data_IF_458358035912
#
_entry.id   IF_458358035912
#
_cell.length_a   1.000
_cell.length_b   1.000
_cell.length_c   1.000
_cell.angle_alpha   90.00
_cell.angle_beta   90.00
_cell.angle_gamma   90.00
#
_symmetry.space_group_name_H-M   'P 1'
#
loop_
_entity.id
_entity.type
_entity.pdbx_description
1 polymer ?
#
# COMPACT_ATOMS: atom_id res chain seq x y z
N UNK A 1 47.90 21.43 -31.73
CA UNK A 1 46.47 21.01 -31.89
C UNK A 1 46.16 20.24 -30.63
N UNK A 2 44.83 20.62 -30.02
CA UNK A 2 43.89 19.78 -29.08
C UNK A 2 42.85 20.99 -28.60
N UNK A 3 41.87 21.20 -29.29
CA UNK A 3 40.78 22.10 -28.48
C UNK A 3 39.68 20.97 -28.14
N UNK A 4 39.82 20.37 -26.35
CA UNK A 4 39.18 19.59 -26.05
C UNK A 4 37.37 19.86 -26.04
N UNK A 5 36.79 19.97 -26.64
CA UNK A 5 35.33 20.37 -26.45
C UNK A 5 34.60 19.52 -25.42
N UNK A 6 34.59 20.40 -24.37
CA UNK A 6 33.40 20.27 -22.93
C UNK A 6 32.38 20.63 -23.65
N UNK A 7 30.99 19.99 -24.06
CA UNK A 7 29.64 20.21 -24.36
C UNK A 7 29.43 18.79 -24.78
N UNK A 8 28.89 18.22 -23.97
CA UNK A 8 27.64 17.06 -24.18
C UNK A 8 27.34 16.65 -23.06
N UNK A 9 27.65 16.64 -21.24
CA UNK A 9 27.15 16.05 -20.02
C UNK A 9 26.10 16.83 -19.38
N UNK A 10 26.35 18.11 -19.38
CA UNK A 10 25.24 18.82 -18.04
C UNK A 10 24.02 19.10 -18.56
N UNK A 11 23.22 18.65 -20.40
CA UNK A 11 21.86 18.46 -20.22
C UNK A 11 21.15 17.20 -19.72
N UNK A 12 21.96 15.87 -19.86
CA UNK A 12 20.93 14.87 -19.46
C UNK A 12 21.43 14.72 -18.16
N UNK A 13 21.74 15.37 -17.14
CA UNK A 13 22.05 15.09 -15.94
C UNK A 13 20.66 15.78 -15.49
N UNK A 14 19.85 17.04 -16.03
CA UNK A 14 19.46 17.53 -15.72
C UNK A 14 17.61 17.05 -15.98
N UNK A 15 17.96 16.22 -16.36
CA UNK A 15 16.57 15.53 -16.98
C UNK A 15 16.25 14.53 -15.95
N UNK A 16 17.29 13.83 -15.59
CA UNK A 16 17.08 12.92 -14.96
C UNK A 16 17.01 13.41 -13.21
N UNK A 17 16.74 14.30 -13.06
CA UNK A 17 16.68 14.78 -12.16
C UNK A 17 15.62 15.35 -11.95
N UNK A 18 14.51 15.52 -12.55
CA UNK A 18 12.97 15.70 -13.24
C UNK A 18 12.46 14.44 -12.85
N UNK A 19 13.16 13.46 -13.58
CA UNK A 19 12.08 12.19 -13.00
C UNK A 19 12.15 11.60 -11.54
N UNK A 20 12.82 12.26 -10.73
CA UNK A 20 12.87 12.26 -9.34
C UNK A 20 11.02 13.03 -8.35
N UNK A 21 10.42 13.84 -9.67
CA UNK A 21 9.62 14.05 -8.91
C UNK A 21 8.27 12.79 -9.96
N UNK A 22 7.30 11.79 -8.89
CA UNK A 22 6.55 12.87 -7.87
C UNK A 22 6.04 11.04 -7.53
N UNK A 23 5.73 10.93 -5.70
CA UNK A 23 5.44 10.10 -5.40
C UNK A 23 3.91 9.68 -5.25
N UNK A 24 3.58 10.28 -6.05
CA UNK A 24 2.19 9.29 -6.96
C UNK A 24 1.83 8.47 -7.26
N UNK A 25 2.92 7.30 -7.71
CA UNK A 25 2.75 5.92 -7.82
C UNK A 25 2.43 5.23 -6.31
N UNK A 26 2.94 5.62 -5.62
CA UNK A 26 3.44 4.84 -3.91
C UNK A 26 1.52 4.59 -3.75
N UNK A 27 0.81 5.58 -3.45
CA UNK A 27 -0.11 5.77 -3.07
C UNK A 27 -1.29 4.57 -3.25
N UNK A 28 -1.08 4.90 -5.36
CA UNK A 28 -2.26 4.43 -5.83
C UNK A 28 -1.95 3.01 -6.08
N UNK A 29 -0.58 2.13 -6.01
CA UNK A 29 0.55 1.15 -5.34
C UNK A 29 -0.38 1.00 -3.99
N UNK A 30 -0.44 1.42 -3.12
CA UNK A 30 -1.09 1.15 -1.94
C UNK A 30 -2.40 0.85 -1.55
N UNK A 31 -2.98 1.52 -2.27
CA UNK A 31 -4.71 1.38 -2.89
C UNK A 31 -4.99 0.27 -3.44
N UNK A 32 -4.70 0.12 -4.59
CA UNK A 32 -4.97 -1.01 -5.48
C UNK A 32 -4.40 -2.24 -4.58
N UNK A 33 -3.62 -2.52 -3.88
CA UNK A 33 -2.87 -3.38 -3.11
C UNK A 33 -3.99 -4.03 -2.23
N UNK A 34 -4.02 -2.87 -1.22
CA UNK A 34 -5.31 -2.86 -0.07
C UNK A 34 -6.38 -3.35 -0.94
N UNK A 35 -7.30 -2.97 -1.97
CA UNK A 35 -8.36 -3.21 -2.63
C UNK A 35 -8.08 -4.93 -2.73
N UNK A 36 -6.70 -4.90 -3.37
CA UNK A 36 -7.32 -6.32 -4.34
C UNK A 36 -7.08 -7.73 -3.04
N UNK A 37 -6.48 -7.69 -1.85
CA UNK A 37 -6.85 -8.16 -0.93
C UNK A 37 -7.77 -8.42 -0.43
N UNK A 38 -8.80 -7.33 -0.17
CA UNK A 38 -10.24 -7.33 0.19
C UNK A 38 -10.89 -8.60 -0.68
N UNK A 39 -11.02 -8.65 -2.01
CA UNK A 39 -11.66 -9.83 -2.83
C UNK A 39 -10.90 -11.40 -2.02
N UNK A 40 -9.48 -11.35 -1.92
CA UNK A 40 -9.24 -13.08 -0.87
C UNK A 40 -10.09 -13.33 0.09
N UNK A 41 -10.07 -12.26 1.14
CA UNK A 41 -11.06 -11.91 2.35
C UNK A 41 -12.10 -12.05 2.62
N UNK A 42 -12.72 -11.41 1.42
CA UNK A 42 -15.00 -12.07 1.58
C UNK A 42 -14.87 -13.57 0.12
N UNK A 43 -13.84 -13.83 -0.35
CA UNK A 43 -14.36 -14.83 -0.83
C UNK A 43 -14.28 -15.85 0.73
N UNK A 44 -12.97 -16.18 1.24
CA UNK A 44 -12.48 -16.75 2.20
C UNK A 44 -13.66 -16.81 3.57
N UNK A 45 -14.28 -15.74 3.57
CA UNK A 45 -15.34 -15.23 4.38
C UNK A 45 -17.03 -16.06 3.80
N UNK A 46 -17.20 -16.04 2.60
CA UNK A 46 -18.05 -16.58 1.96
C UNK A 46 -17.68 -17.67 2.04
N UNK A 47 -16.76 -18.64 1.81
CA UNK A 47 -16.89 -19.85 2.30
C UNK A 47 -16.60 -20.25 3.38
N UNK A 48 -15.92 -19.99 5.00
CA UNK A 48 -15.95 -20.23 6.36
C UNK A 48 -16.77 -19.15 7.22
N UNK A 49 -17.87 -18.50 6.76
CA UNK A 49 -18.55 -17.62 7.96
C UNK A 49 -19.62 -18.59 8.52
N UNK A 50 -20.09 -19.39 8.06
CA UNK A 50 -21.19 -20.09 9.07
C UNK A 50 -20.37 -21.15 10.39
N UNK A 51 -19.19 -21.71 10.17
CA UNK A 51 -18.30 -22.25 10.96
C UNK A 51 -17.76 -21.24 11.71
N UNK A 52 -17.33 -19.91 10.90
CA UNK A 52 -16.48 -19.02 12.12
C UNK A 52 -17.56 -18.54 13.19
N UNK A 53 -18.94 -18.44 13.18
CA UNK A 53 -20.57 -18.15 13.61
C UNK A 53 -20.29 -19.00 14.60
N UNK A 54 -20.38 -20.16 14.21
CA UNK A 54 -20.50 -21.74 15.40
C UNK A 54 -19.24 -21.65 16.74
N UNK A 55 -17.52 -21.80 15.77
CA UNK A 55 -16.80 -21.42 16.19
C UNK A 55 -15.34 -20.10 16.07
N UNK A 56 -15.15 -19.64 16.23
CA UNK A 56 -14.55 -18.09 15.95
C UNK A 56 -12.87 -18.84 16.17
N UNK A 57 -12.72 -19.67 17.01
CA UNK A 57 -11.40 -20.48 17.16
C UNK A 57 -10.62 -21.16 16.93
N UNK A 58 -12.06 -21.67 15.54
CA UNK A 58 -11.08 -22.48 14.25
C UNK A 58 -9.96 -21.49 13.61
N UNK A 59 -9.35 -22.78 12.91
CA UNK A 59 -7.84 -21.85 12.49
C UNK A 59 -8.43 -20.96 11.25
N UNK A 60 -9.24 -21.68 10.28
CA UNK A 60 -9.48 -20.31 9.33
C UNK A 60 -10.13 -19.29 9.79
N UNK A 61 -10.92 -19.07 10.53
CA UNK A 61 -11.97 -17.85 11.66
C UNK A 61 -10.72 -17.02 11.77
N UNK A 62 -9.82 -17.68 12.74
CA UNK A 62 -8.39 -16.88 12.90
C UNK A 62 -7.32 -16.17 12.12
N UNK A 63 -7.17 -17.37 10.67
CA UNK A 63 -6.71 -16.42 9.80
C UNK A 63 -7.08 -15.19 9.13
N UNK A 64 -8.66 -15.33 8.96
CA UNK A 64 -9.47 -14.33 8.18
C UNK A 64 -9.83 -13.54 9.02
N UNK A 65 -9.97 -13.37 10.30
CA UNK A 65 -9.68 -12.00 11.04
C UNK A 65 -8.55 -11.39 11.28
N UNK A 66 -7.38 -11.68 11.43
CA UNK A 66 -5.84 -11.31 10.84
C UNK A 66 -5.85 -10.79 9.67
N UNK A 67 -6.38 -11.51 8.35
CA UNK A 67 -6.57 -10.54 7.29
C UNK A 67 -7.17 -9.37 7.37
N UNK A 68 -8.79 -9.25 7.90
CA UNK A 68 -8.90 -7.89 8.08
C UNK A 68 -8.22 -6.64 8.94
N UNK A 69 -8.16 -7.49 10.23
CA UNK A 69 -7.07 -6.14 10.73
C UNK A 69 -5.78 -6.35 10.47
N UNK A 70 -5.32 -6.91 9.60
CA UNK A 70 -3.95 -6.33 8.74
C UNK A 70 -4.58 -5.45 7.64
N UNK A 71 -5.52 -5.68 6.69
CA UNK A 71 -6.43 -4.79 5.94
C UNK A 71 -6.54 -3.59 6.71
N UNK A 72 -7.24 -3.93 7.83
CA UNK A 72 -7.24 -2.24 8.49
C UNK A 72 -6.30 -1.74 8.79
N UNK A 73 -5.44 -1.89 9.17
CA UNK A 73 -4.06 -1.50 9.78
C UNK A 73 -3.11 -0.79 8.15
N UNK A 74 -3.18 -1.69 6.84
CA UNK A 74 -2.96 -0.70 5.70
C UNK A 74 -3.82 0.36 5.48
N UNK A 75 -5.05 0.19 5.63
CA UNK A 75 -6.01 1.57 5.06
C UNK A 75 -5.62 2.71 6.18
N UNK A 76 -5.31 1.97 7.67
CA UNK A 76 -5.26 3.54 8.64
C UNK A 76 -3.85 4.33 8.78
N UNK A 77 -2.78 3.29 7.83
CA UNK A 77 -1.47 3.86 7.28
C UNK A 77 -2.03 4.42 6.18
N UNK A 78 -2.71 4.51 5.70
CA UNK A 78 -2.42 5.40 4.52
C UNK A 78 -3.41 6.21 4.54
N UNK A 79 -4.82 6.16 5.11
CA UNK A 79 -5.04 7.04 5.30
C UNK A 79 -4.10 8.25 6.42
N UNK A 80 -3.02 7.93 6.99
CA UNK A 80 -2.37 8.83 7.85
C UNK A 80 -1.80 9.73 6.54
N UNK A 81 -1.13 8.63 5.80
CA UNK A 81 -0.13 9.19 4.76
C UNK A 81 -0.59 10.12 3.45
N UNK A 82 -1.73 10.24 3.10
CA UNK A 82 -2.66 10.70 2.41
C UNK A 82 -3.88 11.41 2.76
N UNK A 83 -3.38 11.85 4.35
CA UNK A 83 -4.88 12.86 5.03
C UNK A 83 -5.16 14.04 4.33
N UNK A 84 -6.28 14.43 4.08
CA UNK A 84 -6.51 16.04 3.43
C UNK A 84 -8.27 15.72 3.14
N UNK A 85 -8.74 17.52 2.73
CA UNK A 85 -9.98 17.78 2.71
C UNK A 85 -10.45 16.79 1.35
N UNK A 86 -9.48 16.40 0.15
CA UNK A 86 -9.99 16.19 -1.11
C UNK A 86 -9.97 14.07 -0.50
N UNK A 87 -9.29 13.57 0.17
CA UNK A 87 -9.03 12.04 0.49
C UNK A 87 -9.90 11.50 0.93
N UNK A 88 -11.08 11.28 1.35
CA UNK A 88 -12.33 10.99 1.64
C UNK A 88 -12.81 11.11 0.43
N UNK A 89 -13.15 11.93 -0.33
CA UNK A 89 -13.88 11.93 -1.85
C UNK A 89 -13.49 10.59 -2.47
N UNK A 90 -14.50 9.88 -3.34
CA UNK A 90 -14.62 9.17 -4.34
C UNK A 90 -13.31 9.64 -5.27
N UNK A 91 -12.14 8.85 -5.43
CA UNK A 91 -11.03 9.70 -6.61
C UNK A 91 -10.37 10.71 -5.91
N UNK A 92 -10.19 11.48 -4.85
CA UNK A 92 -9.72 11.90 -4.03
C UNK A 92 -8.10 11.80 -4.02
N UNK A 93 -7.92 12.58 -4.45
CA UNK A 93 -6.03 12.60 -4.39
C UNK A 93 -5.60 12.53 -3.61
N UNK A 94 -4.12 11.95 -2.74
CA UNK A 94 -3.57 11.98 -1.91
C UNK A 94 -2.65 13.10 -1.55
N UNK A 95 -2.39 13.79 -0.69
CA UNK A 95 -2.34 14.95 -0.11
C UNK A 95 -0.98 14.03 1.35
N UNK A 96 0.05 13.93 0.97
CA UNK A 96 0.79 13.51 1.69
C UNK A 96 1.85 14.54 2.35
N UNK A 97 2.35 14.17 3.97
CA UNK A 97 2.64 15.38 5.07
C UNK A 97 4.19 16.28 4.12
N UNK A 98 3.73 17.55 4.02
CA UNK A 98 4.95 18.35 3.75
C UNK A 98 6.01 18.58 3.93
N UNK A 99 6.67 18.06 5.34
CA UNK A 99 7.77 17.35 5.64
C UNK A 99 8.59 16.52 5.57
N UNK A 100 9.50 16.45 4.96
CA UNK A 100 10.32 15.40 4.33
C UNK A 100 10.15 14.16 5.17
N UNK A 101 10.38 14.63 6.37
CA UNK A 101 10.78 13.50 7.77
C UNK A 101 9.63 12.60 8.24
N UNK A 102 8.58 13.80 7.99
CA UNK A 102 7.08 13.01 8.60
C UNK A 102 6.76 11.90 7.41
N UNK A 103 6.97 12.35 6.13
CA UNK A 103 6.48 12.01 4.85
C UNK A 103 7.65 10.74 5.02
N UNK A 104 8.66 10.25 5.13
CA UNK A 104 9.45 9.23 4.76
C UNK A 104 9.13 8.25 5.89
N UNK A 105 9.09 8.88 7.09
CA UNK A 105 8.59 8.10 8.41
C UNK A 105 7.00 7.06 7.75
N UNK A 106 5.87 8.16 7.43
CA UNK A 106 4.39 7.60 7.72
C UNK A 106 4.79 6.67 6.29
N UNK A 107 5.54 7.14 5.15
CA UNK A 107 5.71 6.21 4.07
C UNK A 107 6.02 4.79 4.27
N UNK A 108 7.10 4.73 4.96
CA UNK A 108 7.69 3.32 5.63
C UNK A 108 6.66 2.26 6.58
N UNK A 109 5.91 3.22 7.50
CA UNK A 109 4.54 2.36 8.19
C UNK A 109 3.60 2.17 7.11
N UNK A 110 2.88 2.54 6.25
CA UNK A 110 2.48 2.25 4.78
C UNK A 110 3.28 0.84 4.33
N UNK A 111 4.52 0.67 3.83
CA UNK A 111 5.28 -0.10 3.54
C UNK A 111 5.36 -1.81 4.39
N UNK A 112 5.49 -1.14 5.70
CA UNK A 112 5.47 -2.35 6.50
C UNK A 112 4.06 -3.02 6.99
N UNK A 113 2.87 -2.09 6.81
CA UNK A 113 1.98 -2.10 7.10
C UNK A 113 1.03 -3.48 5.28
N UNK A 114 1.24 -3.00 4.58
CA UNK A 114 1.24 -3.63 3.12
C UNK A 114 2.09 -4.95 2.85
N UNK A 115 3.21 -5.04 3.45
CA UNK A 115 4.49 -6.38 3.51
C UNK A 115 3.27 -7.04 4.30
N UNK A 116 2.76 -6.79 5.77
CA UNK A 116 2.45 -7.60 6.67
C UNK A 116 0.80 -8.14 6.32
N UNK A 117 0.29 -7.28 5.89
CA UNK A 117 -0.91 -7.39 5.22
C UNK A 117 -0.88 -8.39 3.82
N UNK A 118 0.22 -8.53 3.09
CA UNK A 118 0.51 -9.44 1.53
C UNK A 118 0.69 -10.43 2.50
N UNK A 119 1.76 -10.85 3.51
CA UNK A 119 2.00 -12.45 3.92
C UNK A 119 0.59 -12.79 4.55
N UNK A 120 0.13 -12.55 5.02
CA UNK A 120 -1.39 -13.04 5.79
C UNK A 120 -2.28 -13.15 4.71
N UNK A 121 -2.30 -12.38 3.54
CA UNK A 121 -3.52 -12.61 2.51
C UNK A 121 -3.30 -14.03 1.73
N UNK A 122 -1.86 -13.85 1.45
CA UNK A 122 -1.66 -15.57 1.12
C UNK A 122 -1.63 -16.60 1.62
N UNK A 123 -1.59 -16.72 3.10
CA UNK A 123 -2.35 -17.61 3.73
C UNK A 123 -3.95 -17.40 3.97
N UNK A 124 -4.86 -16.61 3.56
CA UNK A 124 -6.22 -16.54 3.51
C UNK A 124 -6.06 -17.29 2.20
N UNK A 125 -5.41 -17.27 1.01
CA UNK A 125 -5.86 -17.77 -0.30
C UNK A 125 -5.33 -19.43 -0.32
N UNK A 126 -4.32 -19.38 0.98
CA UNK A 126 -4.39 -21.16 0.69
C UNK A 126 -5.44 -22.11 1.61
N UNK A 127 -6.47 -20.79 2.26
CA UNK A 127 -7.87 -21.87 2.52
C UNK A 127 -8.81 -21.89 1.57
N UNK A 128 -8.36 -21.77 0.74
CA UNK A 128 -9.66 -21.23 -0.47
C UNK A 128 -9.48 -22.18 -1.86
N UNK A 129 -8.21 -22.38 -1.66
CA UNK A 129 -7.47 -24.11 -3.13
C UNK A 129 -7.70 -25.17 -2.72
#
# INVERSE_FOLDING_TARGET
MLRRRLTGVSGLLAIVLLLAGCGEGFYKYARDGIAASKGAIEAAQAEYMDECVADPSLQPCVTINKAIDAQNLAVDALNLYCSGPQWDLPGGECDPPSSKETRAHLESRVRAALNAMSGIIAEVEGLIR
#
